data_IF_953677181079
#
_entry.id   IF_953677181079
#
_cell.length_a   1.000
_cell.length_b   1.000
_cell.length_c   1.000
_cell.angle_alpha   90.00
_cell.angle_beta   90.00
_cell.angle_gamma   90.00
#
_symmetry.space_group_name_H-M   'P 1'
#
loop_
_entity.id
_entity.type
_entity.pdbx_description
1 polymer ?
#
# COMPACT_ATOMS: atom_id res chain seq x y z
N UNK A 1 35.78 -48.74 26.84
CA UNK A 1 34.97 -47.82 27.43
C UNK A 1 34.83 -46.71 26.54
N UNK A 2 34.90 -47.00 25.34
CA UNK A 2 34.84 -45.75 24.00
C UNK A 2 33.41 -46.24 23.48
N UNK A 3 32.48 -46.99 23.69
CA UNK A 3 31.56 -47.19 22.93
C UNK A 3 30.22 -46.21 23.01
N UNK A 4 30.36 -46.09 25.02
CA UNK A 4 29.73 -45.25 25.53
C UNK A 4 29.49 -43.63 25.37
N UNK A 5 30.98 -43.12 25.59
CA UNK A 5 31.03 -41.95 24.94
C UNK A 5 30.71 -41.10 23.76
N UNK A 6 30.49 -41.80 22.77
CA UNK A 6 30.48 -42.03 21.52
C UNK A 6 29.01 -41.66 21.12
N UNK A 7 28.13 -42.65 21.85
CA UNK A 7 26.11 -42.75 21.81
C UNK A 7 26.17 -41.41 22.12
N UNK A 8 26.81 -41.01 23.89
CA UNK A 8 26.54 -40.36 24.50
C UNK A 8 26.79 -38.37 23.84
N UNK A 9 27.61 -38.74 22.60
CA UNK A 9 27.86 -37.32 21.85
C UNK A 9 26.85 -37.17 20.64
N UNK A 10 26.04 -38.28 20.45
CA UNK A 10 25.70 -38.35 18.78
C UNK A 10 23.95 -37.92 19.44
N UNK A 11 23.90 -38.22 20.66
CA UNK A 11 22.69 -37.65 21.40
C UNK A 11 22.60 -36.27 21.50
N UNK A 12 23.47 -36.13 22.29
CA UNK A 12 23.96 -34.39 22.67
C UNK A 12 23.51 -33.62 20.89
N UNK A 13 24.36 -33.39 20.27
CA UNK A 13 24.15 -33.20 18.75
C UNK A 13 22.67 -33.23 17.83
N UNK A 14 21.88 -34.35 18.56
CA UNK A 14 20.62 -34.56 17.74
C UNK A 14 19.25 -33.67 18.64
N UNK A 15 19.91 -33.77 20.08
CA UNK A 15 19.16 -32.78 20.98
C UNK A 15 19.24 -31.06 20.63
N UNK A 16 20.74 -30.99 20.06
CA UNK A 16 21.00 -29.58 19.71
C UNK A 16 20.43 -29.16 18.34
N UNK A 17 20.25 -30.03 17.39
CA UNK A 17 19.62 -30.35 16.25
C UNK A 17 18.47 -29.90 16.19
N UNK A 18 17.87 -30.48 17.30
CA UNK A 18 15.76 -30.33 17.35
C UNK A 18 15.21 -29.11 17.96
N UNK A 19 16.77 -28.92 18.95
CA UNK A 19 16.30 -27.55 19.60
C UNK A 19 16.55 -26.18 18.23
N UNK A 20 17.39 -26.41 17.79
CA UNK A 20 17.87 -25.42 16.54
C UNK A 20 16.47 -25.38 15.51
N UNK A 21 16.10 -26.43 15.04
CA UNK A 21 15.13 -26.76 14.20
C UNK A 21 13.79 -25.71 14.64
N UNK A 22 13.56 -25.99 16.26
CA UNK A 22 12.01 -25.55 16.71
C UNK A 22 12.30 -24.22 17.08
N UNK A 23 13.70 -23.33 17.13
CA UNK A 23 13.94 -22.17 17.31
C UNK A 23 13.56 -21.48 15.97
N UNK A 24 13.59 -22.24 14.86
CA UNK A 24 14.10 -21.84 13.62
C UNK A 24 12.58 -21.35 13.14
N UNK A 25 11.80 -22.66 13.76
CA UNK A 25 10.40 -22.65 13.76
C UNK A 25 9.79 -21.44 14.33
N UNK A 26 9.96 -21.60 15.39
CA UNK A 26 9.63 -20.40 16.28
C UNK A 26 9.78 -19.04 15.96
N UNK A 27 10.75 -18.56 15.46
CA UNK A 27 11.55 -17.48 15.12
C UNK A 27 11.05 -16.97 13.68
N UNK A 28 10.74 -18.02 13.07
CA UNK A 28 9.80 -17.96 11.70
C UNK A 28 8.30 -17.61 11.68
N UNK A 29 7.71 -18.31 13.04
CA UNK A 29 6.38 -17.87 13.13
C UNK A 29 6.10 -16.44 13.70
N UNK A 30 7.25 -16.01 14.64
CA UNK A 30 7.74 -15.11 15.36
C UNK A 30 7.26 -13.69 14.26
N UNK A 31 8.21 -14.14 13.03
CA UNK A 31 8.30 -12.99 12.34
C UNK A 31 7.26 -12.72 11.11
N UNK A 32 6.65 -14.17 10.61
CA UNK A 32 5.38 -13.93 9.92
C UNK A 32 4.18 -13.22 10.86
N UNK A 33 4.25 -13.55 12.61
CA UNK A 33 3.29 -12.21 13.28
C UNK A 33 3.72 -11.24 13.19
N UNK A 34 5.04 -10.71 13.27
CA UNK A 34 5.00 -9.22 13.47
C UNK A 34 5.02 -8.58 11.82
N UNK A 35 5.12 -9.44 10.59
CA UNK A 35 4.65 -8.72 9.34
C UNK A 35 3.15 -8.44 8.83
N UNK A 36 2.20 -9.52 9.89
CA UNK A 36 0.99 -9.59 10.20
C UNK A 36 0.51 -8.70 10.38
N UNK A 37 0.86 -8.01 11.87
CA UNK A 37 0.36 -6.68 12.68
C UNK A 37 0.85 -5.29 12.04
N UNK A 38 1.90 -5.59 10.56
CA UNK A 38 2.46 -3.87 10.05
C UNK A 38 1.68 -3.62 8.92
N UNK A 39 0.57 -4.85 8.27
CA UNK A 39 -0.13 -4.55 7.26
C UNK A 39 -1.46 -4.14 8.30
N UNK A 40 -2.16 -4.67 9.29
CA UNK A 40 -2.91 -4.55 10.26
C UNK A 40 -2.63 -2.96 11.17
N UNK A 41 -1.83 -2.21 10.69
CA UNK A 41 -1.60 -0.82 11.12
C UNK A 41 -2.55 0.40 11.10
N UNK A 42 -2.41 1.66 11.17
CA UNK A 42 -3.23 2.48 10.58
C UNK A 42 -3.24 2.49 9.21
N UNK A 43 -2.17 2.33 8.41
CA UNK A 43 -2.20 2.63 7.20
C UNK A 43 -2.88 1.77 6.62
N UNK A 44 -3.24 0.24 7.04
CA UNK A 44 -3.98 -0.61 6.41
C UNK A 44 -5.84 -0.29 7.03
N UNK A 45 -6.16 0.49 8.03
CA UNK A 45 -7.31 1.02 8.97
C UNK A 45 -7.47 2.19 7.43
N UNK A 46 -6.73 3.10 7.12
CA UNK A 46 -7.04 3.94 6.04
C UNK A 46 -7.13 3.45 4.59
N UNK A 47 -6.48 2.53 3.88
CA UNK A 47 -6.72 1.52 3.10
C UNK A 47 -8.09 1.24 2.69
N UNK A 48 -8.96 0.44 3.83
CA UNK A 48 -9.26 -0.18 4.15
C UNK A 48 -10.71 0.43 4.14
N UNK A 49 -10.96 1.12 5.20
CA UNK A 49 -12.20 2.63 4.92
C UNK A 49 -12.07 3.62 4.38
N UNK A 50 -11.21 4.06 3.64
CA UNK A 50 -10.83 4.67 2.35
C UNK A 50 -11.53 4.47 1.52
N UNK A 51 -11.15 3.43 1.29
CA UNK A 51 -11.81 2.88 -0.21
C UNK A 51 -13.03 1.84 0.10
N UNK A 52 -13.71 1.54 1.19
CA UNK A 52 -14.88 0.80 1.30
C UNK A 52 -15.97 1.45 1.91
N UNK A 53 -15.69 2.56 2.88
CA UNK A 53 -16.57 3.19 3.19
C UNK A 53 -16.55 4.59 2.46
N UNK A 54 -15.57 5.32 1.98
CA UNK A 54 -15.61 6.26 1.24
C UNK A 54 -15.82 6.36 0.08
N UNK A 55 -14.71 5.53 -0.47
CA UNK A 55 -15.23 5.08 -2.04
C UNK A 55 -16.51 4.33 -2.45
N UNK A 56 -16.76 3.91 -1.51
CA UNK A 56 -18.38 2.80 -1.47
C UNK A 56 -17.77 2.11 -3.19
N UNK A 57 -16.78 1.30 -3.10
CA UNK A 57 -17.15 0.35 -4.34
C UNK A 57 -17.98 -0.17 -5.36
N UNK A 58 -17.75 0.14 -6.48
CA UNK A 58 -19.01 -1.69 -6.83
C UNK A 58 -17.89 -1.93 -8.04
N UNK A 59 -18.25 -3.49 -8.06
CA UNK A 59 -17.54 -4.63 -9.04
C UNK A 59 -17.91 -3.92 -10.54
N UNK A 60 -16.19 -4.02 -11.15
CA UNK A 60 -16.29 -3.55 -12.29
C UNK A 60 -15.73 -2.03 -12.22
N UNK A 61 -15.90 -1.22 -11.53
CA UNK A 61 -15.81 0.12 -11.18
C UNK A 61 -14.40 -0.13 -11.95
N UNK A 62 -13.80 1.34 -12.42
CA UNK A 62 -12.52 1.87 -12.56
C UNK A 62 -11.59 2.72 -11.61
N UNK A 63 -10.56 2.26 -10.68
CA UNK A 63 -10.18 2.83 -9.81
C UNK A 63 -8.43 3.39 -10.26
N UNK A 64 -8.66 4.81 -10.11
CA UNK A 64 -6.99 4.95 -9.71
C UNK A 64 -6.32 5.17 -8.75
N UNK A 65 -5.19 4.86 -7.95
CA UNK A 65 -4.71 5.29 -7.08
C UNK A 65 -2.86 6.04 -7.37
N UNK A 66 -2.89 7.07 -6.32
CA UNK A 66 -1.84 8.00 -6.82
C UNK A 66 -0.89 7.38 -5.25
N UNK A 67 0.10 7.57 -5.59
CA UNK A 67 1.51 7.30 -5.04
C UNK A 67 1.09 5.21 -4.51
N UNK A 68 1.07 4.61 -5.42
CA UNK A 68 0.36 2.93 -5.53
C UNK A 68 1.34 2.40 -5.24
N UNK A 69 2.46 2.30 -4.97
CA UNK A 69 3.55 1.44 -3.91
C UNK A 69 4.12 2.05 -3.22
N UNK A 70 3.29 3.20 -2.25
CA UNK A 70 3.64 3.10 -1.21
C UNK A 70 2.40 2.52 0.00
N UNK A 71 2.69 2.54 1.21
CA UNK A 71 1.93 1.77 2.36
C UNK A 71 0.42 2.18 2.26
N UNK A 72 -0.42 2.81 2.08
CA UNK A 72 -1.60 3.07 1.38
C UNK A 72 -2.14 2.20 0.31
N UNK A 73 -1.36 2.98 -0.62
CA UNK A 73 -1.78 3.07 -1.68
C UNK A 73 -1.82 1.79 -2.44
N UNK A 74 -0.60 0.70 -2.06
CA UNK A 74 -0.47 -0.53 -2.15
C UNK A 74 -1.65 -1.72 -2.08
N UNK A 75 -1.84 -1.53 -0.48
CA UNK A 75 -3.36 -2.01 -0.01
C UNK A 75 -4.37 -1.75 -0.35
N UNK A 76 -5.17 -0.38 -0.91
CA UNK A 76 -6.08 0.08 -1.78
C UNK A 76 -6.04 -0.58 -2.84
N UNK A 77 -4.88 -0.83 -3.86
CA UNK A 77 -4.87 -1.40 -5.45
C UNK A 77 -5.40 -2.95 -5.11
N UNK A 78 -4.89 -3.57 -3.97
CA UNK A 78 -4.74 -4.82 -4.03
C UNK A 78 -6.20 -4.77 -3.27
N UNK A 79 -7.05 -4.25 -2.24
CA UNK A 79 -8.74 -4.73 -2.70
C UNK A 79 -9.18 -4.47 -3.46
N UNK A 80 -9.07 -2.91 -3.99
CA UNK A 80 -9.37 -3.31 -5.27
C UNK A 80 -9.52 -3.92 -6.26
N UNK A 81 -8.15 -4.65 -6.64
CA UNK A 81 -8.28 -6.03 -7.55
C UNK A 81 -9.14 -7.41 -7.10
N UNK A 82 -9.01 -7.45 -5.53
CA UNK A 82 -9.89 -8.11 -5.04
C UNK A 82 -11.21 -8.05 -4.80
N UNK A 83 -11.84 -6.87 -4.94
CA UNK A 83 -13.14 -6.68 -5.39
C UNK A 83 -13.77 -6.86 -6.40
N UNK A 84 -12.85 -6.82 -7.39
CA UNK A 84 -13.34 -6.84 -8.70
C UNK A 84 -13.43 -5.70 -9.87
N UNK A 85 -12.45 -4.29 -9.23
CA UNK A 85 -11.87 -3.56 -10.54
C UNK A 85 -10.93 -3.76 -11.23
N UNK A 86 -11.03 -2.58 -12.10
CA UNK A 86 -9.94 -2.43 -13.34
C UNK A 86 -9.26 -0.95 -12.52
N UNK A 87 -8.04 -1.39 -12.27
CA UNK A 87 -7.36 -0.57 -10.90
C UNK A 87 -5.51 -0.25 -11.71
N UNK A 88 -5.85 0.90 -11.94
CA UNK A 88 -4.55 1.61 -12.22
C UNK A 88 -3.55 2.57 -11.17
N UNK A 89 -2.56 2.35 -11.23
CA UNK A 89 -1.50 3.19 -10.07
C UNK A 89 -1.01 3.95 -11.60
N UNK A 90 -0.16 5.35 -10.35
CA UNK A 90 0.96 6.22 -10.61
C UNK A 90 2.17 5.42 -9.75
N UNK A 91 3.22 5.75 -9.87
CA UNK A 91 4.46 5.53 -9.20
C UNK A 91 5.77 6.96 -9.91
N UNK A 92 7.15 6.82 -8.72
CA UNK A 92 7.93 7.98 -9.18
C UNK A 92 8.78 7.41 -9.84
N UNK A 93 9.28 5.57 -10.27
CA UNK A 93 10.28 5.15 -10.90
C UNK A 93 9.37 4.01 -11.61
N UNK A 94 10.29 3.65 -12.55
CA UNK A 94 10.04 2.25 -13.47
C UNK A 94 9.81 0.98 -12.51
N UNK A 95 11.04 1.07 -11.73
CA UNK A 95 11.10 -0.11 -11.01
C UNK A 95 9.97 -0.68 -10.25
N UNK A 96 8.85 0.94 -9.32
CA UNK A 96 7.84 0.68 -8.39
C UNK A 96 6.87 0.24 -9.41
N UNK A 97 6.92 1.09 -11.27
CA UNK A 97 5.69 0.46 -11.87
C UNK A 97 5.49 -0.52 -12.02
N UNK A 98 6.94 -1.73 -12.33
CA UNK A 98 6.65 -3.17 -12.86
C UNK A 98 6.44 -3.95 -11.44
N UNK A 99 6.48 -3.44 -10.11
CA UNK A 99 6.06 -4.11 -9.15
C UNK A 99 4.67 -3.66 -8.77
N UNK A 100 3.86 -2.93 -9.46
CA UNK A 100 2.51 -2.65 -9.34
C UNK A 100 1.93 -3.82 -10.09
N UNK A 101 2.69 -3.52 -11.48
CA UNK A 101 1.83 -4.93 -12.36
C UNK A 101 1.85 -6.05 -11.77
N UNK A 102 3.54 -6.33 -11.88
CA UNK A 102 3.47 -7.60 -11.79
C UNK A 102 3.74 -8.56 -10.23
N UNK A 103 3.72 -8.05 -8.66
CA UNK A 103 3.99 -8.47 -8.28
C UNK A 103 2.62 -8.18 -7.57
N UNK A 104 1.50 -6.90 -7.35
CA UNK A 104 0.45 -6.37 -6.80
C UNK A 104 -0.86 -7.03 -7.93
N UNK A 105 -0.54 -6.86 -9.06
CA UNK A 105 -1.71 -7.57 -9.90
C UNK A 105 -2.83 -6.39 -10.01
N UNK A 106 -2.11 -4.54 -10.20
CA UNK A 106 -2.37 -3.48 -10.76
C UNK A 106 -2.88 -4.34 -12.51
N UNK A 107 -4.14 -4.02 -12.98
CA UNK A 107 -3.99 -3.93 -14.34
C UNK A 107 -3.52 -2.74 -15.31
N UNK A 108 -3.08 -2.11 -15.00
CA UNK A 108 -1.57 -0.83 -15.05
C UNK A 108 -1.13 -0.08 -14.51
N UNK A 109 -0.23 0.51 -14.76
CA UNK A 109 0.90 1.41 -14.11
C UNK A 109 1.59 2.13 -14.78
N UNK A 110 2.05 3.89 -14.43
CA UNK A 110 2.88 4.54 -15.21
C UNK A 110 3.68 5.22 -13.88
N UNK A 111 4.94 5.81 -14.79
CA UNK A 111 5.97 6.57 -14.24
C UNK A 111 5.56 7.96 -13.97
N UNK A 112 4.49 8.88 -13.03
CA UNK A 112 4.45 10.18 -13.10
C UNK A 112 5.53 11.27 -13.56
N UNK A 113 6.86 10.82 -13.08
CA UNK A 113 7.97 12.05 -13.24
C UNK A 113 8.17 11.76 -14.77
N UNK A 114 7.43 10.54 -15.35
CA UNK A 114 8.40 10.56 -17.13
C UNK A 114 7.03 11.02 -18.01
N UNK A 115 5.95 11.85 -18.06
CA UNK A 115 4.50 12.00 -18.08
C UNK A 115 4.37 13.64 -18.30
N UNK A 116 4.65 13.99 -19.43
CA UNK A 116 4.26 15.49 -19.99
C UNK A 116 3.37 16.13 -19.34
N UNK A 117 1.65 15.26 -19.53
CA UNK A 117 0.45 15.67 -19.35
C UNK A 117 -0.33 15.01 -18.46
N UNK A 118 -0.68 14.86 -17.76
CA UNK A 118 -1.22 13.90 -16.72
C UNK A 118 -2.54 13.83 -17.41
N UNK A 119 -3.43 14.51 -17.90
CA UNK A 119 -4.91 14.71 -18.38
C UNK A 119 -5.11 13.70 -19.60
N UNK A 120 -4.07 14.10 -20.68
CA UNK A 120 -3.91 12.76 -21.59
C UNK A 120 -3.59 11.62 -21.27
N UNK A 121 -2.41 11.53 -20.23
CA UNK A 121 -1.96 10.21 -19.65
C UNK A 121 -3.24 9.48 -18.93
N UNK A 122 -3.75 9.89 -17.94
CA UNK A 122 -4.74 9.50 -17.24
C UNK A 122 -5.94 8.99 -18.72
N UNK A 123 -5.90 9.86 -19.46
CA UNK A 123 -7.53 9.27 -20.59
C UNK A 123 -6.62 7.93 -21.39
N UNK A 124 -5.14 7.69 -20.97
CA UNK A 124 -5.20 7.00 -22.17
C UNK A 124 -5.26 5.21 -21.30
N UNK A 125 -4.73 5.70 -19.97
CA UNK A 125 -5.15 4.23 -19.11
C UNK A 125 -6.90 4.30 -19.08
N UNK A 126 -7.77 5.35 -18.99
CA UNK A 126 -9.06 5.74 -18.64
C UNK A 126 -9.83 5.60 -19.76
N UNK A 127 -9.33 4.99 -21.10
CA UNK A 127 -10.63 5.89 -22.17
C UNK A 127 -11.79 6.10 -21.96
N UNK A 128 -12.82 5.24 -20.98
CA UNK A 128 -13.69 5.51 -20.37
C UNK A 128 -14.14 6.02 -19.16
N UNK A 129 -12.96 6.80 -18.74
CA UNK A 129 -12.88 7.33 -17.48
C UNK A 129 -12.83 6.76 -15.88
N UNK A 130 -12.93 7.91 -15.29
CA UNK A 130 -12.25 6.90 -13.61
C UNK A 130 -13.78 7.17 -12.72
N UNK A 131 -14.10 5.76 -11.99
CA UNK A 131 -15.15 6.05 -11.39
C UNK A 131 -14.81 6.58 -9.65
N UNK A 132 -13.33 5.91 -9.43
CA UNK A 132 -13.08 5.77 -7.71
C UNK A 132 -11.72 6.91 -8.26
N UNK A 133 -10.89 8.00 -7.86
CA UNK A 133 -9.78 7.94 -7.74
C UNK A 133 -9.46 8.24 -5.64
N UNK A 134 -8.46 7.08 -5.74
CA UNK A 134 -7.69 7.26 -4.12
C UNK A 134 -6.59 8.44 -4.25
N UNK A 135 -6.51 9.29 -3.60
CA UNK A 135 -5.61 10.38 -3.87
C UNK A 135 -5.03 10.59 -2.33
N UNK A 136 -3.68 10.27 -2.61
CA UNK A 136 -2.79 10.51 -1.77
C UNK A 136 -1.67 11.80 -2.23
N UNK A 137 -1.77 12.11 -2.96
CA UNK A 137 -0.87 12.79 -3.86
C UNK A 137 -1.35 14.53 -3.67
N UNK A 138 -2.76 14.74 -4.04
CA UNK A 138 -3.06 16.10 -3.90
C UNK A 138 -2.45 17.13 -5.56
N UNK A 139 -2.37 18.07 -5.44
CA UNK A 139 -1.99 19.16 -6.57
C UNK A 139 -2.29 18.43 -8.00
N UNK A 140 -1.31 18.60 -9.19
CA UNK A 140 -1.61 18.64 -10.71
C UNK A 140 -2.58 17.42 -11.37
N UNK A 141 -1.96 15.93 -10.42
CA UNK A 141 -3.03 14.50 -10.30
C UNK A 141 -3.92 14.62 -9.46
N UNK A 142 -4.28 15.50 -9.19
CA UNK A 142 -5.98 15.80 -8.46
C UNK A 142 -6.66 16.36 -9.61
N UNK A 143 -6.27 16.99 -10.33
CA UNK A 143 -6.93 18.21 -11.29
C UNK A 143 -6.77 17.02 -12.24
N UNK A 144 -5.96 16.70 -12.66
CA UNK A 144 -6.05 15.65 -14.32
C UNK A 144 -6.57 13.98 -14.03
N UNK A 145 -7.06 13.85 -12.42
CA UNK A 145 -8.17 12.84 -12.15
C UNK A 145 -9.33 13.08 -12.33
N UNK A 146 -9.67 14.58 -11.80
CA UNK A 146 -10.88 14.85 -11.98
C UNK A 146 -11.25 15.51 -13.28
N UNK A 147 -10.38 15.93 -14.28
CA UNK A 147 -10.87 15.94 -15.63
C UNK A 147 -11.27 14.74 -16.23
N UNK A 148 -10.82 13.63 -15.63
CA UNK A 148 -10.94 11.91 -16.45
C UNK A 148 -11.94 11.00 -15.33
N UNK A 149 -12.37 11.90 -14.97
CA UNK A 149 -13.63 11.17 -13.99
C UNK A 149 -14.70 11.27 -14.95
N UNK A 150 -15.50 10.05 -14.63
CA UNK A 150 -16.89 9.88 -14.58
C UNK A 150 -18.19 10.52 -14.19
N UNK A 151 -19.28 10.30 -14.37
CA UNK A 151 -20.41 11.09 -14.06
C UNK A 151 -20.24 10.22 -12.68
N UNK A 152 -20.95 10.90 -11.38
CA UNK A 152 -21.21 10.27 -9.93
C UNK A 152 -19.79 9.57 -9.46
N UNK A 153 -18.41 9.79 -10.12
CA UNK A 153 -17.15 9.41 -9.84
C UNK A 153 -17.02 9.75 -8.22
N UNK A 154 -16.14 9.12 -7.45
CA UNK A 154 -15.87 9.65 -6.16
C UNK A 154 -13.90 9.91 -6.16
N UNK A 155 -13.81 11.02 -5.24
CA UNK A 155 -12.30 11.04 -4.73
C UNK A 155 -12.42 10.77 -3.31
N UNK A 156 -11.58 9.47 -2.61
CA UNK A 156 -11.50 10.01 -1.31
C UNK A 156 -9.65 10.36 -1.06
N UNK A 157 -9.88 12.08 -0.42
CA UNK A 157 -8.83 12.44 0.00
C UNK A 157 -7.92 11.86 1.16
N UNK A 158 -7.07 11.05 0.97
CA UNK A 158 -6.37 10.49 1.78
C UNK A 158 -5.07 11.15 2.57
N UNK A 159 -4.51 11.64 1.07
CA UNK A 159 -3.44 12.62 1.59
C UNK A 159 -3.05 14.28 0.66
N UNK A 160 -2.02 14.56 0.94
CA UNK A 160 -2.19 15.53 -0.08
C UNK A 160 -0.19 15.69 -0.26
N UNK A 161 0.53 15.10 -0.26
CA UNK A 161 1.83 14.53 -0.22
C UNK A 161 2.97 15.89 -0.76
N UNK A 162 2.42 16.10 -2.38
CA UNK A 162 2.94 17.04 -2.76
C UNK A 162 2.76 18.45 -2.53
N UNK A 163 1.55 18.98 -1.69
CA UNK A 163 0.99 19.82 -1.03
C UNK A 163 2.15 20.34 0.11
N UNK A 164 1.94 19.00 0.59
CA UNK A 164 3.32 19.37 2.08
C UNK A 164 4.51 19.49 1.91
N UNK A 165 5.47 19.12 0.99
CA UNK A 165 6.71 19.68 0.18
C UNK A 165 6.54 20.91 -0.82
N UNK A 166 5.78 21.45 -1.03
CA UNK A 166 5.83 22.23 -1.70
C UNK A 166 3.86 23.19 -2.06
N UNK A 167 3.93 24.35 -1.44
CA UNK A 167 2.94 25.04 -1.08
C UNK A 167 2.05 25.49 -2.46
N UNK A 168 3.04 25.99 -3.50
CA UNK A 168 2.83 26.15 -4.72
C UNK A 168 1.89 24.85 -5.44
N UNK A 169 1.57 24.12 -4.87
CA UNK A 169 1.68 23.20 -6.07
C UNK A 169 -0.09 22.64 -5.26
N UNK A 170 -0.69 23.53 -5.03
CA UNK A 170 -1.69 23.27 -4.44
C UNK A 170 -2.98 22.84 -5.40
N UNK A 171 -3.98 22.08 -5.22
CA UNK A 171 -4.85 21.69 -6.60
C UNK A 171 -6.11 22.83 -6.41
N UNK A 172 -6.13 22.84 -7.95
CA UNK A 172 -7.39 23.67 -8.33
C UNK A 172 -7.78 22.92 -9.38
N UNK A 173 -8.96 21.65 -8.81
CA UNK A 173 -9.99 21.08 -9.73
C UNK A 173 -10.78 21.88 -10.15
N UNK A 174 -10.89 21.96 -11.65
CA UNK A 174 -12.53 22.21 -12.45
C UNK A 174 -14.14 21.93 -11.95
N UNK A 175 -14.29 23.24 -10.69
CA UNK A 175 -15.59 23.15 -10.33
C UNK A 175 -16.42 22.81 -10.96
N UNK A 176 -16.59 23.02 -12.54
CA UNK A 176 -17.65 22.85 -13.41
C UNK A 176 -17.64 21.45 -13.69
N UNK A 177 -16.26 20.82 -13.67
CA UNK A 177 -16.32 18.85 -13.65
C UNK A 177 -16.95 18.35 -12.36
N UNK A 178 -17.08 19.16 -11.63
CA UNK A 178 -17.42 18.50 -9.73
C UNK A 178 -19.09 18.79 -10.15
N UNK A 179 -19.47 19.87 -10.94
CA UNK A 179 -20.93 20.14 -10.49
C UNK A 179 -21.20 18.95 -11.73
N UNK A 180 -20.70 19.34 -13.19
CA UNK A 180 -21.63 18.35 -14.48
C UNK A 180 -21.04 16.83 -14.09
N UNK A 181 -20.30 16.69 -13.47
CA UNK A 181 -20.33 15.22 -13.55
C UNK A 181 -20.61 14.77 -11.65
N UNK A 182 -21.00 15.54 -10.95
CA UNK A 182 -21.76 15.18 -9.58
C UNK A 182 -20.73 14.04 -9.24
N UNK A 183 -19.58 14.81 -8.96
CA UNK A 183 -18.22 14.11 -8.38
C UNK A 183 -18.39 14.71 -6.55
N UNK A 184 -18.24 13.33 -5.85
CA UNK A 184 -18.23 13.66 -4.92
C UNK A 184 -16.37 13.47 -4.11
N UNK A 185 -15.99 14.77 -3.26
CA UNK A 185 -14.59 14.64 -3.06
C UNK A 185 -14.80 14.83 -1.44
N UNK A 186 -14.27 13.58 -0.66
CA UNK A 186 -14.03 13.70 0.36
C UNK A 186 -12.68 13.26 0.64
N UNK A 187 -12.71 14.41 2.26
CA UNK A 187 -11.50 14.24 2.73
C UNK A 187 -11.78 12.94 4.08
N UNK A 188 -11.23 12.27 4.83
CA UNK A 188 -11.28 10.90 6.23
C UNK A 188 -10.02 11.06 6.69
N UNK A 189 -10.54 10.91 7.85
CA UNK A 189 -9.16 10.18 8.90
C UNK A 189 -9.14 8.64 9.36
N UNK A 190 -8.26 8.09 9.23
CA UNK A 190 -8.52 6.31 9.78
C UNK A 190 -8.99 6.27 10.98
N UNK A 191 -8.74 7.59 11.99
CA UNK A 191 -9.39 7.57 13.11
C UNK A 191 -10.74 7.01 12.93
N UNK A 192 -11.53 8.28 12.44
CA UNK A 192 -13.15 7.99 12.17
C UNK A 192 -13.41 6.64 11.26
N UNK A 193 -12.61 5.56 11.08
CA UNK A 193 -13.00 4.69 10.53
C UNK A 193 -13.28 3.42 11.92
N UNK A 194 -12.47 3.64 13.04
CA UNK A 194 -12.63 2.69 13.97
C UNK A 194 -13.62 1.61 14.16
N UNK A 195 -15.13 2.32 13.80
CA UNK A 195 -16.19 1.27 13.33
C UNK A 195 -15.98 -0.24 12.57
N UNK A 196 -15.10 0.36 11.57
CA UNK A 196 -15.00 -0.94 10.67
C UNK A 196 -13.33 -1.82 10.55
N UNK A 197 -12.80 -1.37 11.99
CA UNK A 197 -11.53 -2.46 12.27
C UNK A 197 -11.88 -3.76 12.71
N UNK A 198 -13.13 -4.14 12.92
CA UNK A 198 -12.98 -5.56 12.91
C UNK A 198 -13.32 -6.53 11.59
N UNK A 199 -13.56 -5.61 11.03
CA UNK A 199 -13.73 -6.30 9.75
C UNK A 199 -12.42 -6.00 8.98
N UNK A 200 -11.99 -4.78 8.87
CA UNK A 200 -10.69 -4.37 8.30
C UNK A 200 -9.35 -5.64 8.86
N UNK A 201 -9.56 -6.18 9.90
CA UNK A 201 -8.58 -7.05 10.54
C UNK A 201 -9.20 -8.76 10.11
N UNK A 202 -10.03 -8.65 10.44
CA UNK A 202 -10.64 -10.05 9.75
C UNK A 202 -10.88 -10.06 7.95
N UNK A 203 -11.10 -9.58 7.26
CA UNK A 203 -10.59 -9.40 5.80
C UNK A 203 -9.16 -9.54 5.21
N UNK A 204 -8.75 -8.58 5.95
CA UNK A 204 -6.77 -8.70 6.01
C UNK A 204 -6.11 -9.71 6.19
N UNK A 205 -6.64 -10.30 7.67
CA UNK A 205 -5.89 -11.36 7.76
C UNK A 205 -5.86 -12.61 6.98
N UNK A 206 -7.61 -12.56 6.60
CA UNK A 206 -8.06 -13.63 5.44
C UNK A 206 -6.91 -13.80 4.17
N UNK A 207 -7.50 -12.58 3.76
CA UNK A 207 -6.51 -12.32 2.20
C UNK A 207 -4.89 -12.73 2.25
N UNK A 208 -4.23 -12.37 3.67
CA UNK A 208 -2.65 -12.63 3.33
C UNK A 208 -2.29 -14.17 4.21
N UNK A 209 -3.27 -14.73 4.68
CA UNK A 209 -3.04 -15.86 5.47
C UNK A 209 -3.36 -16.80 3.70
N UNK A 210 -4.12 -16.80 2.94
CA UNK A 210 -4.99 -16.94 1.63
C UNK A 210 -3.55 -16.97 0.66
N UNK A 211 -2.46 -16.21 0.73
CA UNK A 211 -1.83 -15.03 -0.13
C UNK A 211 -2.54 -14.54 -1.22
N UNK A 212 -3.20 -13.95 -1.37
CA UNK A 212 -4.47 -13.45 -2.31
C UNK A 212 -3.47 -11.27 -1.86
N UNK A 213 -3.46 -10.84 -0.94
CA UNK A 213 -2.61 -10.30 -0.69
C UNK A 213 -1.03 -10.13 0.09
N UNK A 214 -0.55 -9.13 -0.98
CA UNK A 214 0.94 -9.14 -0.68
C UNK A 214 1.05 -8.14 0.03
N UNK A 215 2.20 -8.51 1.22
CA UNK A 215 2.74 -6.94 2.04
C UNK A 215 3.79 -6.71 1.28
N UNK A 216 4.13 -5.32 1.31
CA UNK A 216 5.55 -4.79 1.10
C UNK A 216 6.21 -3.69 2.06
N UNK A 217 7.26 -4.27 2.58
CA UNK A 217 7.86 -3.50 3.70
C UNK A 217 9.32 -2.77 2.94
N UNK A 218 10.05 -2.12 3.82
CA UNK A 218 11.28 -1.28 3.34
C UNK A 218 11.88 -1.20 4.73
N UNK A 219 12.29 -2.32 5.20
CA UNK A 219 13.05 -1.85 6.49
C UNK A 219 14.73 -1.53 6.39
N UNK A 220 14.69 -0.53 6.91
CA UNK A 220 16.41 -0.43 8.00
C UNK A 220 16.35 -1.01 9.13
N UNK A 221 18.41 -1.11 9.58
CA UNK A 221 18.52 -1.56 10.90
C UNK A 221 19.08 -0.28 11.68
N UNK A 222 18.92 -0.09 12.81
CA UNK A 222 19.66 0.41 13.61
C UNK A 222 19.06 2.17 13.83
N UNK A 223 19.19 2.25 15.27
CA UNK A 223 18.38 3.98 15.45
C UNK A 223 19.55 5.11 14.25
N UNK A 224 20.47 4.46 13.81
CA UNK A 224 21.27 5.78 12.84
C UNK A 224 20.74 5.72 12.00
N UNK A 225 20.03 4.91 11.35
CA UNK A 225 19.18 4.87 10.10
C UNK A 225 18.12 5.80 9.75
N UNK A 226 17.49 5.93 11.10
CA UNK A 226 15.91 7.25 10.86
C UNK A 226 16.33 8.09 10.64
N UNK A 227 17.19 8.98 10.76
CA UNK A 227 17.01 9.97 9.25
C UNK A 227 17.32 9.62 8.16
N UNK A 228 17.59 8.60 7.40
CA UNK A 228 17.81 8.67 6.21
C UNK A 228 16.57 8.08 5.99
N UNK A 229 16.16 7.49 6.45
CA UNK A 229 15.06 6.27 6.49
C UNK A 229 14.14 7.23 6.53
N UNK A 230 14.13 8.31 6.82
CA UNK A 230 13.32 9.42 6.96
C UNK A 230 12.66 10.33 6.13
N UNK A 231 13.92 10.82 5.32
CA UNK A 231 14.36 11.41 4.08
C UNK A 231 13.53 11.02 3.01
N UNK A 232 13.81 9.39 3.02
CA UNK A 232 13.93 8.74 1.77
C UNK A 232 12.04 8.90 1.48
N UNK A 233 11.76 9.11 2.89
CA UNK A 233 9.75 8.86 3.00
C UNK A 233 9.64 9.84 1.67
N UNK A 234 9.79 11.34 1.81
CA UNK A 234 9.75 12.47 1.55
C UNK A 234 10.47 12.69 -0.60
N UNK A 235 11.49 12.12 -0.30
CA UNK A 235 12.05 12.01 -2.24
C UNK A 235 11.35 10.29 -2.54
N UNK A 236 10.66 9.97 -1.89
CA UNK A 236 10.03 8.40 -2.45
C UNK A 236 10.37 8.03 -3.49
N UNK A 237 11.63 7.38 -2.32
CA UNK A 237 12.29 6.41 -2.97
C UNK A 237 12.33 4.91 -2.30
N UNK A 238 11.10 4.84 -1.02
CA UNK A 238 10.74 4.05 -0.57
C UNK A 238 9.83 3.06 -0.94
N UNK A 239 10.24 1.77 -0.83
CA UNK A 239 8.49 1.01 -1.38
C UNK A 239 7.57 0.03 -0.42
N UNK A 240 6.59 0.38 -0.35
CA UNK A 240 5.68 0.00 0.80
C UNK A 240 5.71 0.95 2.36
N UNK A 241 5.55 -0.22 3.35
CA UNK A 241 5.85 0.65 4.44
C UNK A 241 7.17 0.27 5.08
N UNK A 242 7.72 1.71 5.25
CA UNK A 242 8.97 1.56 5.71
C UNK A 242 8.85 1.63 7.28
N UNK A 243 9.99 0.95 7.46
CA UNK A 243 10.53 0.17 8.64
C UNK A 243 11.99 0.54 9.53
N UNK A 244 11.79 0.93 10.83
CA UNK A 244 12.74 1.05 11.34
C UNK A 244 13.16 0.04 12.32
N UNK A 245 14.43 -1.09 12.40
CA UNK A 245 13.73 -1.91 13.17
C UNK A 245 15.26 -2.04 13.82
N UNK A 246 14.91 -1.38 15.47
CA UNK A 246 16.10 -0.94 16.50
C UNK A 246 16.51 -2.10 17.15
N UNK A 247 15.64 -3.46 16.94
CA UNK A 247 16.58 -4.72 18.15
C UNK A 247 16.01 -5.75 17.27
N UNK A 248 16.83 -6.37 17.28
CA UNK A 248 16.33 -7.53 16.11
C UNK A 248 15.62 -8.48 17.15
N UNK A 249 14.72 -9.11 16.26
CA UNK A 249 13.49 -10.35 17.31
C UNK A 249 14.24 -11.33 18.08
N UNK A 250 14.30 -11.66 19.11
CA UNK A 250 14.96 -13.08 19.74
C UNK A 250 14.22 -14.27 19.64
#
# INVERSE_FOLDING_TARGET
MNKNLEASRTNRENEIQNRNNVKKGTVMVSAVACIQEDVQSFSGLTAYGGFFQVCRPKKGEKVFVSAASGSVGNLVGQYAKLFGCYVVGCAGTKQKVELLKEKLGFDDAFNYKEETDLKSTLKRYFPDGIDIYFDNVGGDMLEAAVFNMNTFGRVAVCGVISEYTDVAKRAAPDMLDVIYKRIAIQGFLAADQMNVYADFLSTTADHLRNGKMKVLEDISHGVESIPTTFMALFSGDNIGKTIVQIIADV
#
